data_IF_031424652387
#
_entry.id   IF_031424652387
#
_cell.length_a   1.000
_cell.length_b   1.000
_cell.length_c   1.000
_cell.angle_alpha   90.00
_cell.angle_beta   90.00
_cell.angle_gamma   90.00
#
_symmetry.space_group_name_H-M   'P 1'
#
loop_
_entity.id
_entity.type
_entity.pdbx_description
1 polymer ?
#
# COMPACT_ATOMS: atom_id res chain seq x y z
N UNK A 1 -14.35 0.01 -27.59
CA UNK A 1 -13.01 1.02 -27.39
C UNK A 1 -11.80 0.34 -27.28
N UNK A 2 -10.65 0.52 -27.93
CA UNK A 2 -9.27 -0.10 -27.78
C UNK A 2 -8.66 0.27 -26.95
N UNK A 3 -8.73 -0.73 -26.07
CA UNK A 3 -7.35 -0.51 -24.50
C UNK A 3 -6.28 -0.64 -25.88
N UNK A 4 -5.46 0.74 -25.43
CA UNK A 4 -3.99 1.21 -26.25
C UNK A 4 -3.48 0.71 -24.62
N UNK A 5 -2.48 -0.38 -24.79
CA UNK A 5 -1.57 -0.56 -24.21
C UNK A 5 -0.44 0.12 -24.05
N UNK A 6 -0.93 1.08 -23.27
CA UNK A 6 0.72 2.11 -23.38
C UNK A 6 1.45 0.91 -22.18
N UNK A 7 2.78 0.78 -22.59
CA UNK A 7 4.05 0.09 -21.83
C UNK A 7 3.89 1.38 -21.09
N UNK A 8 3.95 1.15 -19.46
CA UNK A 8 4.38 1.94 -18.55
C UNK A 8 5.91 1.47 -18.07
N UNK A 9 6.61 3.03 -18.05
CA UNK A 9 7.84 2.96 -18.20
C UNK A 9 8.29 2.71 -16.89
N UNK A 10 9.37 2.08 -16.27
CA UNK A 10 9.86 1.77 -15.19
C UNK A 10 11.18 1.96 -15.32
N UNK A 11 11.85 2.63 -14.10
CA UNK A 11 13.25 3.19 -13.71
C UNK A 11 13.77 2.95 -12.37
N UNK A 12 14.98 2.19 -12.29
CA UNK A 12 15.60 2.08 -11.32
C UNK A 12 16.09 3.33 -10.29
N UNK A 13 16.38 3.48 -9.47
CA UNK A 13 16.78 4.61 -8.48
C UNK A 13 17.78 3.97 -7.56
N UNK A 14 19.03 4.04 -8.05
CA UNK A 14 19.91 3.63 -7.33
C UNK A 14 21.30 4.11 -7.41
N UNK A 15 20.96 5.61 -7.66
CA UNK A 15 22.38 6.54 -7.02
C UNK A 15 21.44 7.76 -6.17
N UNK A 16 22.33 8.88 -5.73
CA UNK A 16 21.75 9.97 -5.23
C UNK A 16 20.80 10.97 -6.63
N UNK A 17 21.77 11.12 -7.66
CA UNK A 17 21.26 11.57 -8.75
C UNK A 17 20.19 11.13 -8.94
N UNK A 18 20.00 10.13 -9.46
CA UNK A 18 18.90 9.55 -9.57
C UNK A 18 17.47 9.82 -8.90
N UNK A 19 17.96 9.58 -7.63
CA UNK A 19 16.40 9.95 -6.42
C UNK A 19 16.24 11.36 -6.61
N UNK A 20 17.46 12.45 -6.71
CA UNK A 20 16.79 13.79 -6.75
C UNK A 20 15.82 14.26 -8.28
N UNK A 21 16.24 13.32 -9.19
CA UNK A 21 15.85 13.69 -10.39
C UNK A 21 13.80 13.24 -10.26
N UNK A 22 13.57 12.02 -9.28
CA UNK A 22 12.60 11.18 -8.90
C UNK A 22 11.81 12.73 -8.22
N UNK A 23 12.65 12.93 -7.21
CA UNK A 23 12.27 13.90 -5.93
C UNK A 23 11.48 15.12 -6.64
N UNK A 24 12.65 16.00 -7.20
CA UNK A 24 12.32 16.91 -8.51
C UNK A 24 10.95 16.83 -9.32
N UNK A 25 10.68 15.28 -9.87
CA UNK A 25 9.82 14.62 -10.82
C UNK A 25 8.43 14.95 -10.03
N UNK A 26 8.45 14.27 -8.31
CA UNK A 26 7.09 14.02 -7.77
C UNK A 26 7.04 15.35 -7.63
N UNK A 27 7.57 16.70 -6.87
CA UNK A 27 7.00 18.14 -6.71
C UNK A 27 6.55 18.34 -7.58
N UNK A 28 6.80 18.20 -8.82
CA UNK A 28 6.03 19.17 -10.01
C UNK A 28 4.65 18.27 -10.31
N UNK A 29 4.27 17.03 -10.09
CA UNK A 29 3.11 16.67 -10.23
C UNK A 29 1.97 16.49 -9.07
N UNK A 30 2.85 16.99 -7.69
CA UNK A 30 2.04 16.70 -6.68
C UNK A 30 1.27 17.95 -6.63
N UNK A 31 1.33 19.07 -7.21
CA UNK A 31 0.22 19.85 -7.21
C UNK A 31 -1.18 19.75 -7.74
N UNK A 32 -1.42 18.35 -8.46
CA UNK A 32 -2.73 17.89 -8.80
C UNK A 32 -3.36 16.78 -7.79
N UNK A 33 -4.14 17.12 -7.64
CA UNK A 33 -5.09 15.61 -6.81
C UNK A 33 -4.47 14.10 -7.49
N UNK A 34 -3.41 13.75 -6.67
CA UNK A 34 -2.73 12.09 -6.95
C UNK A 34 -2.80 11.47 -6.21
N UNK A 35 -3.14 10.11 -6.49
CA UNK A 35 -2.79 9.16 -5.74
C UNK A 35 -1.59 8.48 -5.85
N UNK A 36 -0.82 7.99 -5.20
CA UNK A 36 0.67 7.47 -5.68
C UNK A 36 0.54 6.21 -4.82
N UNK A 37 0.67 5.18 -5.71
CA UNK A 37 0.78 3.60 -5.19
C UNK A 37 1.85 2.93 -5.08
N UNK A 38 2.32 2.40 -3.82
CA UNK A 38 3.27 1.45 -3.89
C UNK A 38 3.23 0.41 -2.59
N UNK A 39 4.14 -0.28 -2.98
CA UNK A 39 4.96 -1.56 -2.31
C UNK A 39 6.27 -1.64 -1.58
N UNK A 40 6.49 -1.72 -0.15
CA UNK A 40 7.70 -1.82 0.46
C UNK A 40 8.36 -3.49 0.28
N UNK A 41 9.55 -3.59 -0.06
CA UNK A 41 10.01 -5.06 -0.16
C UNK A 41 10.54 -5.12 0.72
N UNK A 42 10.01 -5.84 2.24
CA UNK A 42 11.42 -6.51 3.46
C UNK A 42 11.93 -6.91 2.85
N UNK A 43 13.09 -7.40 3.92
CA UNK A 43 14.11 -8.83 4.05
C UNK A 43 14.08 -8.86 5.18
N UNK A 44 13.92 -10.11 5.78
CA UNK A 44 14.08 -10.64 7.26
C UNK A 44 13.35 -9.94 7.72
N UNK A 45 12.31 -10.36 8.20
CA UNK A 45 11.07 -9.57 9.18
C UNK A 45 11.27 -9.10 10.43
N UNK A 46 12.03 -9.79 11.11
CA UNK A 46 13.04 -9.42 11.96
C UNK A 46 13.42 -7.87 12.49
N UNK A 47 13.79 -7.92 13.80
CA UNK A 47 14.75 -6.70 14.12
C UNK A 47 15.87 -6.21 13.50
N UNK A 48 16.74 -7.04 12.94
CA UNK A 48 17.55 -7.33 11.84
C UNK A 48 17.08 -6.92 10.42
N UNK A 49 16.21 -6.70 10.09
CA UNK A 49 15.37 -6.92 8.74
C UNK A 49 16.23 -5.59 8.09
N UNK A 50 16.08 -5.79 6.44
CA UNK A 50 15.97 -4.04 5.81
C UNK A 50 15.12 -4.01 4.95
N UNK A 51 14.87 -3.27 4.36
CA UNK A 51 13.82 -2.47 3.07
C UNK A 51 14.68 -2.79 2.20
N UNK A 52 14.48 -3.71 1.01
CA UNK A 52 14.97 -4.01 -0.68
C UNK A 52 14.73 -2.62 -1.46
N UNK A 53 13.79 -2.94 -1.51
CA UNK A 53 13.16 -1.85 -2.51
C UNK A 53 12.01 -1.45 -2.42
N UNK A 54 11.42 -0.05 -2.37
CA UNK A 54 10.13 0.56 -2.23
C UNK A 54 9.76 0.63 -3.61
N UNK A 55 9.09 0.21 -4.37
CA UNK A 55 8.12 0.55 -5.59
C UNK A 55 7.00 1.23 -5.74
N UNK A 56 7.22 2.29 -6.66
CA UNK A 56 6.52 3.60 -6.24
C UNK A 56 5.55 3.58 -7.74
N UNK A 57 4.38 3.60 -8.53
CA UNK A 57 4.12 3.30 -9.23
C UNK A 57 2.97 5.25 -9.16
N UNK A 58 3.42 6.07 -10.30
CA UNK A 58 2.81 8.10 -9.99
C UNK A 58 2.14 7.52 -11.15
N UNK A 59 0.55 7.70 -10.78
CA UNK A 59 -0.30 7.68 -11.67
C UNK A 59 -0.43 8.33 -12.92
N UNK A 60 -0.24 9.79 -12.55
CA UNK A 60 -0.44 11.07 -13.64
C UNK A 60 0.68 10.60 -14.60
N UNK A 61 1.75 10.49 -14.43
CA UNK A 61 3.09 9.72 -15.40
C UNK A 61 3.06 8.72 -15.97
N UNK A 62 2.00 7.66 -15.38
CA UNK A 62 2.00 6.12 -15.72
C UNK A 62 2.97 5.38 -15.54
N UNK A 63 4.01 6.10 -14.47
CA UNK A 63 5.60 5.86 -14.29
C UNK A 63 5.80 4.73 -12.97
N UNK A 64 6.56 3.47 -13.13
CA UNK A 64 7.12 2.86 -11.82
C UNK A 64 8.48 3.47 -11.93
N UNK A 65 8.85 3.48 -10.47
CA UNK A 65 10.11 4.04 -10.05
C UNK A 65 10.25 2.60 -9.03
N UNK A 66 11.20 1.90 -9.20
CA UNK A 66 12.02 0.94 -8.41
C UNK A 66 13.41 1.53 -7.35
N UNK A 67 12.76 2.23 -6.44
CA UNK A 67 14.01 2.78 -5.35
C UNK A 67 14.94 1.79 -4.65
N UNK A 68 15.95 1.76 -4.66
CA UNK A 68 17.20 0.47 -4.24
C UNK A 68 17.11 1.08 -2.82
N UNK A 69 16.37 1.24 -2.08
CA UNK A 69 16.33 1.21 -0.54
C UNK A 69 18.06 0.19 0.24
N UNK A 70 18.60 -0.86 -0.60
CA UNK A 70 19.73 -0.87 0.04
C UNK A 70 21.38 -0.66 -0.58
N UNK A 71 20.98 -0.40 -2.02
CA UNK A 71 21.99 0.33 -2.61
C UNK A 71 22.25 1.90 -2.24
N UNK A 72 21.52 2.55 -1.65
CA UNK A 72 21.10 4.05 -1.32
C UNK A 72 21.17 4.40 0.02
N UNK A 73 20.98 3.04 0.84
CA UNK A 73 20.86 3.05 2.33
C UNK A 73 20.19 4.42 3.23
N UNK A 74 20.55 5.30 3.84
CA UNK A 74 20.40 6.26 4.46
C UNK A 74 20.04 7.38 3.36
N UNK A 75 20.36 7.10 2.87
CA UNK A 75 20.43 8.56 1.08
C UNK A 75 18.90 8.69 0.60
N UNK A 76 18.40 7.07 0.61
CA UNK A 76 17.03 6.77 0.12
C UNK A 76 15.90 7.96 0.63
N UNK A 77 16.08 7.98 1.86
CA UNK A 77 15.46 9.05 2.90
C UNK A 77 15.73 10.64 3.08
N UNK A 78 17.29 10.47 3.38
CA UNK A 78 18.00 12.00 3.87
C UNK A 78 18.39 12.64 2.51
N UNK A 79 18.06 12.60 0.58
CA UNK A 79 18.03 13.10 0.12
C UNK A 79 16.36 13.82 -0.02
N UNK A 80 17.05 15.08 -0.99
CA UNK A 80 16.47 16.26 -1.24
C UNK A 80 16.13 16.49 -2.53
N UNK A 81 14.66 16.95 -3.04
CA UNK A 81 14.81 17.60 -3.80
C UNK A 81 15.25 19.42 -4.07
N UNK A 82 15.09 19.73 -5.16
CA UNK A 82 15.21 21.35 -4.96
C UNK A 82 14.41 22.01 -4.47
N UNK A 83 12.68 21.81 -3.98
CA UNK A 83 12.49 22.15 -2.87
C UNK A 83 12.17 21.78 -1.20
N UNK A 84 13.45 20.92 -0.96
CA UNK A 84 13.77 20.82 0.38
C UNK A 84 12.71 19.39 0.55
N UNK A 85 12.46 18.79 -0.56
CA UNK A 85 11.26 17.47 -0.07
C UNK A 85 12.15 16.44 -0.46
N UNK A 86 11.75 15.12 0.48
CA UNK A 86 12.59 13.92 0.47
C UNK A 86 11.25 12.37 0.61
N UNK A 87 12.30 11.88 0.36
CA UNK A 87 10.93 9.84 0.15
C UNK A 87 10.65 10.69 1.47
N UNK A 88 11.31 10.70 2.22
CA UNK A 88 10.71 10.34 3.99
C UNK A 88 9.44 11.98 4.12
N UNK A 89 9.72 12.79 3.97
CA UNK A 89 9.13 13.92 4.14
C UNK A 89 7.35 13.46 3.37
N UNK A 90 8.13 12.76 2.00
CA UNK A 90 6.16 12.65 1.31
C UNK A 90 6.11 11.21 2.07
N UNK A 91 6.43 10.29 2.49
CA UNK A 91 5.84 9.26 3.36
C UNK A 91 5.21 9.76 4.48
N UNK A 92 5.92 10.42 5.33
CA UNK A 92 4.99 11.48 6.74
C UNK A 92 4.02 12.08 6.72
N UNK A 93 3.71 12.63 5.41
CA UNK A 93 2.74 13.52 4.97
C UNK A 93 1.43 13.32 4.85
N UNK A 94 0.47 13.48 5.08
CA UNK A 94 -1.33 13.35 4.91
C UNK A 94 -2.24 14.60 4.21
N UNK A 95 -1.01 15.24 3.19
CA UNK A 95 -1.39 15.65 2.17
C UNK A 95 -1.31 15.18 0.30
N UNK A 96 -0.69 14.04 0.53
CA UNK A 96 -0.80 13.19 -0.63
C UNK A 96 -1.30 11.63 -0.36
N UNK A 97 -2.21 11.54 -0.72
CA UNK A 97 -2.70 9.78 -0.85
C UNK A 97 -1.44 8.89 -1.34
N UNK A 98 -1.23 8.01 0.34
CA UNK A 98 -0.48 6.79 -0.64
C UNK A 98 -1.42 5.77 0.18
N UNK A 99 -1.48 4.44 -1.50
CA UNK A 99 -2.08 3.63 -1.56
C UNK A 99 -1.64 2.02 -1.68
N UNK A 100 -1.52 1.35 -0.54
CA UNK A 100 -0.54 0.11 -0.24
C UNK A 100 -1.78 -0.77 -0.32
N UNK A 101 -0.91 -2.39 -0.18
CA UNK A 101 -1.91 -3.29 -0.05
C UNK A 101 -1.32 -4.08 1.79
N UNK A 102 -1.88 -4.06 2.46
CA UNK A 102 -1.37 -4.10 4.14
C UNK A 102 -0.71 -3.34 4.74
N UNK A 103 -0.93 -2.49 5.46
CA UNK A 103 -0.32 -1.24 5.80
C UNK A 103 0.85 -1.83 7.03
N UNK A 104 0.24 -2.71 7.78
CA UNK A 104 0.97 -3.06 8.92
C UNK A 104 3.10 -3.66 9.14
N UNK A 105 2.63 -4.03 7.91
CA UNK A 105 4.31 -4.76 7.61
C UNK A 105 4.88 -3.32 7.01
N UNK A 106 4.32 -2.68 5.79
CA UNK A 106 4.88 -1.72 5.52
C UNK A 106 5.18 -0.79 6.53
N UNK A 107 4.67 -0.35 7.63
CA UNK A 107 4.57 0.47 8.44
C UNK A 107 5.77 0.50 9.35
N UNK A 108 5.85 -0.94 10.00
CA UNK A 108 6.72 -1.71 10.42
C UNK A 108 8.19 -1.46 10.24
N UNK A 109 8.41 -1.95 9.17
CA UNK A 109 9.85 -1.75 8.58
C UNK A 109 10.21 -0.77 8.30
N UNK A 110 9.65 0.61 8.18
CA UNK A 110 9.59 1.63 7.73
C UNK A 110 10.34 2.37 8.94
N UNK A 111 9.19 2.34 10.22
CA UNK A 111 9.32 2.96 11.38
C UNK A 111 10.35 2.24 11.74
N UNK A 112 10.69 0.65 12.02
CA UNK A 112 11.81 0.42 12.77
C UNK A 112 12.95 0.65 12.36
N UNK A 113 13.34 0.45 10.96
CA UNK A 113 14.74 0.74 10.52
C UNK A 113 15.31 2.27 10.19
N UNK A 114 14.33 2.69 9.62
CA UNK A 114 14.49 4.53 9.36
C UNK A 114 13.48 5.21 10.25
N UNK A 115 13.14 4.75 11.49
CA UNK A 115 12.29 5.75 12.15
C UNK A 115 10.96 6.81 11.39
N UNK A 116 10.85 6.32 10.20
CA UNK A 116 9.64 6.85 9.69
C UNK A 116 7.73 6.62 9.77
N UNK A 117 7.37 7.48 10.08
CA UNK A 117 5.75 7.28 10.07
C UNK A 117 5.02 7.36 9.21
N UNK A 118 4.40 6.43 8.68
CA UNK A 118 3.14 6.87 7.16
C UNK A 118 2.44 7.25 7.88
N UNK A 119 1.61 8.11 6.75
CA UNK A 119 0.50 8.98 6.80
C UNK A 119 -0.27 9.06 5.39
N UNK A 120 -1.19 9.32 6.00
CA UNK A 120 -1.92 9.74 4.36
C UNK A 120 -2.19 8.53 3.58
N UNK A 121 -2.39 7.27 4.48
CA UNK A 121 -2.21 6.06 3.85
C UNK A 121 -3.89 5.84 3.40
N UNK A 122 -4.01 4.71 2.23
CA UNK A 122 -5.34 4.04 2.17
C UNK A 122 -4.61 2.38 1.95
N UNK A 123 -5.25 1.29 2.73
CA UNK A 123 -4.84 0.46 2.98
C UNK A 123 -6.05 -0.11 2.23
N UNK A 124 -5.52 -1.33 1.21
CA UNK A 124 -6.61 -1.73 0.22
C UNK A 124 -6.89 -3.40 0.59
N UNK A 125 -6.27 -4.19 1.52
CA UNK A 125 -6.67 -4.73 2.55
C UNK A 125 -7.65 -4.62 3.56
N UNK A 126 -7.78 -3.62 3.95
CA UNK A 126 -8.73 -2.92 4.50
C UNK A 126 -9.83 -2.15 4.20
N UNK A 127 -9.69 -2.01 2.86
CA UNK A 127 -10.83 -1.38 2.00
C UNK A 127 -12.09 -2.62 1.46
N UNK A 128 -11.17 -3.91 0.92
CA UNK A 128 -11.32 -4.96 0.56
C UNK A 128 -12.59 -5.71 1.70
N UNK A 129 -11.82 -5.94 3.08
CA UNK A 129 -12.90 -6.36 3.91
C UNK A 129 -13.90 -5.57 4.47
N UNK A 130 -14.10 -4.20 4.27
CA UNK A 130 -15.54 -3.20 4.24
C UNK A 130 -16.27 -3.52 3.03
N UNK A 131 -15.80 -3.49 1.77
CA UNK A 131 -16.54 -4.07 0.82
C UNK A 131 -17.04 -5.36 0.69
N UNK A 132 -16.63 -6.48 1.48
CA UNK A 132 -17.18 -7.72 1.14
C UNK A 132 -17.75 -7.94 2.45
N UNK A 133 -18.21 -6.98 3.24
CA UNK A 133 -19.13 -7.42 4.70
C UNK A 133 -20.26 -7.70 4.09
N UNK A 134 -20.78 -9.27 4.37
CA UNK A 134 -20.44 -9.97 5.75
C UNK A 134 -19.59 -11.29 5.40
N UNK A 135 -19.38 -11.28 4.20
CA UNK A 135 -18.82 -12.88 3.70
C UNK A 135 -17.11 -12.40 4.31
N UNK A 136 -16.77 -11.28 4.19
CA UNK A 136 -15.04 -11.27 4.90
C UNK A 136 -15.32 -11.66 6.70
N UNK A 137 -16.49 -11.70 7.06
CA UNK A 137 -16.84 -12.03 8.90
C UNK A 137 -15.69 -13.80 9.12
N UNK A 138 -15.76 -14.20 8.24
CA UNK A 138 -15.46 -15.80 8.02
C UNK A 138 -14.42 -16.24 7.70
N UNK A 139 -13.48 -15.51 6.66
CA UNK A 139 -12.50 -15.32 5.79
C UNK A 139 -11.16 -14.85 6.85
N UNK A 140 -9.99 -15.71 6.57
CA UNK A 140 -9.06 -14.39 6.97
C UNK A 140 -8.63 -13.14 6.21
N UNK A 141 -7.69 -12.25 6.77
CA UNK A 141 -7.60 -11.11 5.70
C UNK A 141 -7.05 -12.00 4.27
N UNK A 142 -7.26 -11.25 2.82
CA UNK A 142 -7.09 -11.53 2.02
C UNK A 142 -5.85 -11.38 1.71
N UNK A 143 -5.64 -12.00 0.87
CA UNK A 143 -4.02 -12.04 0.60
C UNK A 143 -3.99 -10.75 -1.10
N UNK A 144 -2.98 -10.52 -1.44
CA UNK A 144 -2.74 -9.65 -3.25
C UNK A 144 -3.42 -10.44 -3.79
N UNK A 145 -2.96 -11.46 -3.82
CA UNK A 145 -3.34 -12.89 -4.69
C UNK A 145 -4.77 -13.24 -5.00
N UNK A 146 -5.17 -13.03 -3.65
CA UNK A 146 -6.74 -13.57 -3.57
C UNK A 146 -7.37 -12.28 -3.97
N UNK A 147 -7.15 -10.73 -3.80
CA UNK A 147 -8.05 -9.93 -4.49
C UNK A 147 -7.91 -9.31 -5.83
N UNK A 148 -6.61 -9.55 -6.29
CA UNK A 148 -6.39 -9.73 -7.79
C UNK A 148 -7.16 -10.74 -8.90
N UNK A 149 -7.28 -11.86 -7.96
CA UNK A 149 -7.84 -13.25 -8.37
C UNK A 149 -9.80 -13.21 -9.12
N UNK A 150 -10.49 -12.46 -7.15
CA UNK A 150 -11.82 -12.99 -7.10
C UNK A 150 -12.52 -11.55 -7.68
N UNK A 151 -11.93 -10.38 -7.24
CA UNK A 151 -12.15 -9.11 -6.82
C UNK A 151 -12.21 -8.27 -7.97
N UNK A 152 -11.34 -8.26 -8.87
CA UNK A 152 -10.68 -7.52 -9.57
C UNK A 152 -9.80 -7.93 -10.84
N UNK A 153 -10.05 -9.77 -11.22
CA UNK A 153 -9.41 -9.77 -12.75
C UNK A 153 -8.75 -9.53 -13.57
N UNK A 154 -7.54 -9.21 -13.97
CA UNK A 154 -7.33 -8.63 -15.12
C UNK A 154 -7.92 -9.81 -16.43
N UNK A 155 -7.89 -8.99 -17.86
CA UNK A 155 -7.93 -9.89 -18.60
C UNK A 155 -6.96 -11.26 -18.50
N UNK A 156 -7.85 -12.70 -18.80
CA UNK A 156 -7.40 -13.87 -18.92
C UNK A 156 -5.79 -13.84 -19.24
N UNK A 157 -4.98 -13.50 -20.28
CA UNK A 157 -3.96 -13.26 -20.57
C UNK A 157 -2.76 -12.52 -19.64
N UNK A 158 -3.39 -11.38 -19.17
CA UNK A 158 -2.72 -10.53 -17.97
C UNK A 158 -2.76 -11.42 -16.90
N UNK A 159 -3.51 -12.04 -16.24
CA UNK A 159 -3.54 -12.64 -15.12
C UNK A 159 -2.16 -14.14 -15.18
N UNK A 160 -2.79 -14.73 -16.35
CA UNK A 160 -1.60 -15.87 -16.38
C UNK A 160 -0.88 -15.69 -16.49
N UNK A 161 -0.05 -14.08 -17.03
CA UNK A 161 1.32 -13.45 -16.88
C UNK A 161 1.24 -13.42 -15.70
N UNK A 162 0.72 -12.47 -14.98
CA UNK A 162 0.49 -11.86 -13.35
C UNK A 162 1.13 -12.98 -12.68
N UNK A 163 0.11 -14.45 -12.64
CA UNK A 163 0.51 -15.62 -11.94
C UNK A 163 1.73 -16.25 -12.05
N UNK A 164 2.22 -16.41 -13.06
CA UNK A 164 3.44 -16.63 -13.96
C UNK A 164 4.88 -16.03 -13.06
N UNK A 165 4.35 -14.97 -12.65
CA UNK A 165 5.78 -14.28 -12.04
C UNK A 165 5.55 -14.23 -10.64
N UNK A 166 4.31 -13.88 -10.38
CA UNK A 166 3.94 -14.20 -8.73
C UNK A 166 4.47 -15.73 -8.29
N UNK A 167 4.11 -17.01 -9.07
CA UNK A 167 4.99 -18.31 -8.96
C UNK A 167 6.21 -18.44 -8.55
N UNK A 168 6.79 -17.36 -10.21
CA UNK A 168 8.34 -17.59 -10.19
C UNK A 168 9.24 -17.13 -8.82
N UNK A 169 8.68 -15.90 -8.47
CA UNK A 169 9.27 -15.44 -7.31
C UNK A 169 8.90 -16.18 -6.06
N UNK A 170 7.94 -16.85 -5.77
CA UNK A 170 7.27 -17.70 -4.76
C UNK A 170 8.30 -18.33 -4.43
N UNK A 171 8.32 -19.34 -5.46
CA UNK A 171 9.71 -20.71 -5.81
C UNK A 171 10.97 -20.14 -5.62
N UNK A 172 11.23 -18.81 -6.19
CA UNK A 172 13.11 -18.51 -5.51
C UNK A 172 12.64 -18.18 -3.81
N UNK A 173 11.83 -18.08 -3.37
CA UNK A 173 11.80 -17.54 -2.06
C UNK A 173 11.45 -19.13 -1.11
N UNK A 174 11.39 -20.18 -1.40
CA UNK A 174 11.08 -21.59 -0.98
C UNK A 174 12.32 -21.91 0.34
N UNK A 175 11.82 -21.88 1.31
CA UNK A 175 12.19 -22.31 2.62
C UNK A 175 13.01 -23.47 2.39
N UNK A 176 11.95 -24.52 1.67
CA UNK A 176 12.23 -25.96 1.80
C UNK A 176 13.20 -26.71 0.52
N UNK A 177 13.42 -25.13 -0.22
CA UNK A 177 14.94 -25.44 -1.21
C UNK A 177 15.85 -24.81 -0.82
N UNK A 178 16.13 -24.78 0.29
CA UNK A 178 17.21 -23.82 0.97
C UNK A 178 17.70 -22.77 0.23
N UNK A 179 16.12 -22.29 -0.35
CA UNK A 179 16.25 -20.91 -0.39
C UNK A 179 15.44 -19.75 0.59
N UNK A 180 16.26 -18.29 0.47
CA UNK A 180 15.58 -17.13 1.44
C UNK A 180 15.06 -15.99 0.73
N UNK A 181 14.81 -15.39 1.54
CA UNK A 181 14.18 -13.69 0.96
C UNK A 181 15.55 -12.81 0.71
N UNK A 182 16.94 -13.39 0.32
CA UNK A 182 18.23 -12.98 0.14
C UNK A 182 18.35 -12.99 -1.58
N UNK A 183 17.09 -13.22 -2.58
CA UNK A 183 16.36 -13.54 -3.95
C UNK A 183 16.43 -11.73 -3.94
N UNK A 184 15.78 -10.99 -2.75
CA UNK A 184 15.56 -9.20 -2.73
C UNK A 184 17.00 -8.40 -2.14
N UNK A 185 17.83 -9.17 -2.30
CA UNK A 185 19.16 -8.81 -1.54
C UNK A 185 20.47 -8.73 -2.68
N UNK A 186 19.99 -9.89 -3.89
CA UNK A 186 21.04 -10.28 -5.18
C UNK A 186 20.85 -8.74 -5.60
N UNK A 187 22.25 -8.15 -6.30
CA UNK A 187 22.24 -7.42 -7.48
C UNK A 187 23.28 -7.11 -8.49
N UNK A 188 23.25 -6.73 -9.73
CA UNK A 188 22.05 -6.47 -10.36
C UNK A 188 20.53 -7.19 -9.95
N UNK A 189 19.61 -7.21 -10.21
CA UNK A 189 18.51 -8.00 -9.58
C UNK A 189 17.58 -8.37 -10.76
N UNK A 190 17.44 -9.72 -10.74
CA UNK A 190 17.05 -10.57 -11.72
C UNK A 190 15.68 -9.93 -12.71
N UNK A 191 15.47 -10.04 -13.51
CA UNK A 191 14.36 -9.76 -14.71
C UNK A 191 12.72 -10.42 -13.45
N UNK A 192 12.62 -11.27 -13.15
CA UNK A 192 11.93 -11.75 -12.57
C UNK A 192 11.62 -11.01 -11.45
N UNK A 193 12.33 -10.29 -10.57
CA UNK A 193 12.05 -9.98 -9.58
C UNK A 193 11.50 -8.40 -9.92
N UNK A 194 12.00 -7.67 -10.89
CA UNK A 194 11.95 -6.07 -11.18
C UNK A 194 10.14 -6.61 -11.88
N UNK A 195 9.99 -7.58 -12.48
CA UNK A 195 8.80 -7.61 -13.15
C UNK A 195 7.25 -7.79 -11.99
N UNK A 196 8.38 -8.46 -10.91
CA UNK A 196 7.18 -9.00 -9.54
C UNK A 196 7.01 -6.96 -8.89
N UNK A 197 7.80 -6.76 -8.67
CA UNK A 197 7.79 -5.11 -8.23
C UNK A 197 7.00 -4.21 -9.21
N UNK A 198 7.12 -4.61 -10.04
CA UNK A 198 6.36 -3.64 -11.16
C UNK A 198 5.14 -3.82 -10.69
N UNK A 199 4.76 -5.40 -11.49
CA UNK A 199 3.10 -5.95 -11.34
C UNK A 199 2.41 -6.29 -9.45
N UNK A 200 3.42 -5.89 -8.67
CA UNK A 200 2.70 -5.51 -7.04
C UNK A 200 2.16 -3.95 -7.24
N UNK A 201 2.63 -3.13 -7.99
CA UNK A 201 1.97 -1.60 -7.75
C UNK A 201 1.20 -1.08 -8.94
N UNK A 202 1.30 -1.89 -9.92
CA UNK A 202 0.65 -1.81 -11.22
C UNK A 202 -1.23 -2.23 -11.18
N UNK A 203 -1.04 -3.14 -10.26
CA UNK A 203 -2.23 -3.85 -9.60
C UNK A 203 -3.15 -3.13 -8.67
N UNK A 204 -2.67 -2.23 -8.00
CA UNK A 204 -3.20 -1.46 -7.47
C UNK A 204 -4.07 -0.53 -7.58
N UNK A 205 -3.83 0.00 -8.99
CA UNK A 205 -5.14 1.46 -9.06
C UNK A 205 -6.28 0.54 -9.48
N UNK A 206 -6.30 -1.15 -9.97
CA UNK A 206 -7.37 -1.47 -10.33
C UNK A 206 -8.34 -1.55 -8.86
N UNK A 207 -7.94 -2.09 -7.85
CA UNK A 207 -8.10 -2.24 -6.73
C UNK A 207 -9.06 -1.67 -6.24
N UNK A 208 -8.22 -0.47 -6.07
CA UNK A 208 -8.34 0.92 -5.27
C UNK A 208 -9.98 1.11 -6.27
N UNK A 209 -10.02 1.37 -7.22
CA UNK A 209 -11.06 1.81 -8.32
C UNK A 209 -12.31 1.12 -7.87
N UNK A 210 -11.96 -0.74 -7.69
CA UNK A 210 -13.15 -0.99 -7.58
C UNK A 210 -14.00 -1.07 -6.11
N UNK A 211 -12.74 -0.43 -4.87
CA UNK A 211 -13.46 -0.84 -3.52
C UNK A 211 -13.54 0.92 -3.16
N UNK A 212 -13.20 1.86 -4.36
CA UNK A 212 -13.78 3.14 -4.15
C UNK A 212 -14.96 3.75 -4.63
N UNK A 213 -15.78 2.60 -5.70
CA UNK A 213 -16.71 2.78 -6.35
C UNK A 213 -17.62 2.28 -5.05
N UNK A 214 -17.62 1.10 -4.85
CA UNK A 214 -18.61 0.56 -3.35
C UNK A 214 -18.29 1.72 -2.19
N UNK A 215 -17.30 2.06 -1.77
CA UNK A 215 -17.25 2.55 -0.25
C UNK A 215 -17.38 4.10 -0.59
N UNK A 216 -17.07 4.84 -1.95
CA UNK A 216 -17.97 6.43 -2.30
C UNK A 216 -19.66 6.09 -1.93
N UNK A 217 -20.13 5.49 -1.90
CA UNK A 217 -21.94 5.09 -2.01
C UNK A 217 -21.67 5.71 -1.18
N UNK A 218 -22.88 6.70 -0.88
CA UNK A 218 -23.89 7.51 0.67
C UNK A 218 -23.87 6.31 1.76
N UNK A 219 -23.97 5.32 0.98
CA UNK A 219 -24.82 4.20 2.88
C UNK A 219 -23.10 3.63 3.14
N UNK A 220 -22.04 3.77 2.88
CA UNK A 220 -21.40 2.91 2.95
C UNK A 220 -19.92 3.95 3.95
N UNK A 221 -21.16 5.05 4.62
CA UNK A 221 -20.40 6.04 5.49
C UNK A 221 -19.84 5.15 6.76
N UNK A 222 -20.30 4.94 7.33
CA UNK A 222 -19.76 3.96 8.30
C UNK A 222 -18.41 2.73 7.92
N UNK A 223 -18.57 2.37 6.60
CA UNK A 223 -17.39 1.37 6.22
C UNK A 223 -16.30 2.44 6.01
N UNK A 224 -16.54 3.66 5.51
CA UNK A 224 -15.32 4.55 5.22
C UNK A 224 -14.70 5.01 6.37
N UNK A 225 -15.26 5.32 7.66
CA UNK A 225 -14.84 5.44 8.81
C UNK A 225 -13.98 4.41 9.79
N UNK A 226 -15.15 3.26 9.48
CA UNK A 226 -14.17 1.86 9.97
C UNK A 226 -12.77 1.62 9.06
N UNK A 227 -12.33 2.11 7.86
CA UNK A 227 -11.28 1.96 6.96
C UNK A 227 -10.71 2.99 7.54
N UNK A 228 -10.85 4.05 7.38
CA UNK A 228 -9.88 5.44 8.57
C UNK A 228 -9.46 4.92 9.59
N UNK A 229 -10.62 4.54 10.71
CA UNK A 229 -9.78 4.09 11.96
C UNK A 229 -8.67 3.30 12.00
N UNK A 230 -9.17 1.79 11.31
CA UNK A 230 -8.45 0.64 11.04
C UNK A 230 -6.88 0.98 10.36
N UNK A 231 -6.92 1.81 9.46
CA UNK A 231 -6.01 1.68 9.04
C UNK A 231 -4.73 2.92 10.03
N UNK A 232 -5.31 3.81 10.83
CA UNK A 232 -4.63 4.56 11.64
C UNK A 232 -3.80 3.57 12.82
N UNK A 233 -4.91 2.59 13.07
CA UNK A 233 -4.98 2.15 14.16
C UNK A 233 -3.39 0.84 13.61
N UNK A 234 -3.34 0.29 12.86
CA UNK A 234 -2.74 -0.88 12.48
C UNK A 234 -1.66 0.15 12.20
N UNK A 235 -1.38 1.45 11.37
CA UNK A 235 0.23 2.01 11.46
C UNK A 235 0.59 2.18 13.43
N UNK A 236 -0.40 3.03 14.21
CA UNK A 236 0.06 2.85 15.57
C UNK A 236 0.69 1.86 16.04
N UNK A 237 -0.22 0.47 15.68
CA UNK A 237 0.24 -0.83 16.46
C UNK A 237 1.87 -1.04 16.15
N UNK A 238 1.56 -1.32 14.71
CA UNK A 238 2.91 -1.32 13.69
C UNK A 238 4.08 -0.92 14.26
N UNK A 239 3.88 0.90 15.25
CA UNK A 239 5.24 1.33 15.57
C UNK A 239 5.31 1.01 17.48
N UNK A 240 4.46 0.08 18.09
CA UNK A 240 4.85 -0.45 19.12
C UNK A 240 5.46 -1.53 19.38
N UNK A 241 6.84 -1.05 20.24
CA UNK A 241 7.48 -1.97 20.48
C UNK A 241 6.61 -3.24 21.24
N UNK A 242 5.97 -3.16 21.91
CA UNK A 242 5.19 -4.23 23.06
C UNK A 242 4.28 -5.35 22.17
N UNK A 243 4.21 -4.76 20.78
CA UNK A 243 3.47 -5.45 19.74
C UNK A 243 3.99 -5.96 19.13
N UNK A 244 5.47 -6.39 19.29
CA UNK A 244 6.49 -7.07 18.59
C UNK A 244 6.42 -8.94 19.13
N UNK A 245 5.64 -9.03 20.22
CA UNK A 245 5.31 -10.64 20.08
C UNK A 245 3.62 -10.51 20.42
N UNK A 246 3.56 -11.92 19.40
CA UNK A 246 2.20 -12.24 19.79
C UNK A 246 0.50 -12.32 19.76
N UNK A 247 0.67 -11.50 18.64
CA UNK A 247 -1.17 -11.85 18.44
C UNK A 247 -1.22 -11.61 16.54
N UNK A 248 -1.51 -12.98 16.26
CA UNK A 248 -2.25 -13.24 15.06
C UNK A 248 -2.10 -11.95 14.39
N UNK A 249 -0.85 -11.14 13.57
CA UNK A 249 -0.70 -10.09 12.73
C UNK A 249 -1.94 -9.83 11.64
N UNK A 250 -2.39 -11.01 11.37
CA UNK A 250 -3.47 -11.27 10.23
C UNK A 250 -4.83 -11.31 10.73
N UNK A 251 -5.06 -10.90 12.09
CA UNK A 251 -6.46 -10.96 12.82
C UNK A 251 -6.51 -9.13 12.79
N UNK A 252 -7.03 -8.71 11.14
CA UNK A 252 -7.85 -7.43 11.10
C UNK A 252 -8.31 -6.70 12.81
N UNK A 253 -8.66 -7.62 13.55
CA UNK A 253 -9.61 -6.68 15.09
C UNK A 253 -11.13 -6.95 14.22
N UNK A 254 -11.73 -6.85 13.37
CA UNK A 254 -12.51 -7.05 12.63
C UNK A 254 -14.16 -8.02 13.31
N UNK A 255 -14.34 -8.66 14.60
CA UNK A 255 -14.79 -9.20 15.04
C UNK A 255 -16.53 -9.06 14.82
N UNK A 256 -17.56 -10.00 14.35
CA UNK A 256 -18.98 -9.61 14.35
C UNK A 256 -19.32 -8.55 15.56
N UNK A 257 -18.76 -9.00 16.85
CA UNK A 257 -19.25 -8.06 17.88
C UNK A 257 -18.71 -6.67 18.10
N UNK A 258 -17.68 -6.37 17.52
CA UNK A 258 -16.85 -5.47 17.50
C UNK A 258 -17.61 -4.40 16.42
N UNK A 259 -18.13 -5.10 14.99
CA UNK A 259 -18.47 -4.27 14.00
C UNK A 259 -20.06 -4.11 14.73
N UNK A 260 -20.65 -4.53 14.97
CA UNK A 260 -22.12 -4.37 15.81
C UNK A 260 -22.12 -3.33 16.94
N UNK A 261 -20.99 -3.70 17.89
CA UNK A 261 -20.67 -2.73 18.80
C UNK A 261 -20.51 -0.83 18.19
N UNK A 262 -19.77 -1.03 17.29
CA UNK A 262 -19.05 0.16 16.16
C UNK A 262 -20.33 0.35 15.59
N UNK A 263 -21.32 -0.21 14.73
CA UNK A 263 -22.51 0.51 13.94
C UNK A 263 -23.47 1.03 15.15
N UNK A 264 -24.02 0.13 16.21
CA UNK A 264 -24.65 0.59 17.22
C UNK A 264 -24.25 1.98 17.99
N UNK A 265 -22.25 2.65 18.51
CA UNK A 265 -22.10 4.26 18.56
C UNK A 265 -21.85 4.49 17.39
N UNK A 266 -22.03 4.15 16.15
CA UNK A 266 -22.10 5.02 15.28
C UNK A 266 -23.04 5.82 14.52
N UNK A 267 -24.11 5.18 14.84
CA UNK A 267 -25.53 5.62 15.14
C UNK A 267 -25.91 6.59 15.42
N UNK A 268 -24.91 6.83 17.18
CA UNK A 268 -24.90 8.61 17.68
C UNK A 268 -23.76 9.09 17.26
N UNK A 269 -22.89 8.63 16.77
CA UNK A 269 -21.92 9.82 16.20
C UNK A 269 -22.90 10.31 15.16
N UNK A 270 -23.05 9.88 14.00
CA UNK A 270 -24.23 10.67 13.12
C UNK A 270 -25.12 11.49 14.03
N UNK A 271 -25.79 10.85 14.71
CA UNK A 271 -26.93 11.80 15.82
C UNK A 271 -25.93 13.36 16.10
N UNK A 272 -24.33 13.10 16.52
CA UNK A 272 -23.92 14.05 17.04
C UNK A 272 -23.24 15.03 15.70
N UNK A 273 -23.06 14.58 14.18
CA UNK A 273 -23.10 14.79 13.28
C UNK A 273 -24.17 15.85 12.44
N UNK A 274 -25.72 15.33 12.48
CA UNK A 274 -26.41 16.28 12.59
C UNK A 274 -26.38 17.57 13.56
N UNK A 275 -25.78 17.73 14.33
CA UNK A 275 -25.22 18.12 15.49
C UNK A 275 -23.95 19.61 15.27
N UNK A 276 -23.50 19.21 14.48
CA UNK A 276 -21.91 20.09 13.66
C UNK A 276 -20.76 19.67 13.60
N UNK A 277 -20.41 18.11 14.04
CA UNK A 277 -19.12 17.55 14.18
C UNK A 277 -19.02 16.57 12.97
N UNK A 278 -17.92 16.80 11.89
CA UNK A 278 -18.02 16.30 10.69
C UNK A 278 -17.50 15.38 10.90
N UNK A 279 -17.80 13.88 10.21
CA UNK A 279 -17.64 12.85 10.00
C UNK A 279 -16.63 12.42 8.93
N UNK A 280 -15.96 11.46 8.34
CA UNK A 280 -14.74 11.34 7.31
C UNK A 280 -15.70 11.35 6.17
N UNK A 281 -15.32 12.78 5.39
CA UNK A 281 -15.42 13.19 4.31
C UNK A 281 -15.61 12.21 2.93
N UNK A 282 -16.63 12.20 2.11
CA UNK A 282 -16.80 11.27 0.82
C UNK A 282 -15.15 11.64 -0.15
N UNK A 283 -14.93 12.39 -0.27
CA UNK A 283 -13.88 12.94 -1.22
C UNK A 283 -12.59 12.37 -0.44
N UNK A 284 -12.74 11.61 0.75
CA UNK A 284 -11.26 10.99 1.19
C UNK A 284 -11.14 9.68 0.58
N UNK A 285 -12.11 8.77 -0.39
CA UNK A 285 -11.93 7.97 -0.82
C UNK A 285 -11.97 8.05 -2.57
N UNK A 286 -12.04 9.60 -2.57
CA UNK A 286 -12.65 9.63 -4.08
C UNK A 286 -11.70 9.89 -5.09
N UNK A 287 -11.39 8.91 -5.97
CA UNK A 287 -10.38 8.66 -7.17
C UNK A 287 -10.20 9.80 -8.15
N UNK A 288 -11.07 10.71 -8.16
CA UNK A 288 -11.43 12.06 -9.06
C UNK A 288 -11.04 13.42 -8.60
N UNK A 289 -11.13 13.09 -6.87
CA UNK A 289 -10.83 13.95 -5.95
C UNK A 289 -9.12 14.27 -5.58
N UNK A 290 -8.16 13.26 -5.80
CA UNK A 290 -7.05 12.97 -5.70
C UNK A 290 -6.58 12.62 -7.14
#
# INVERSE_FOLDING_TARGET
MAFHTATHAMQMIDSVGALEKLLNELDRQLHRPAALFFNVQTIDPGQDGSISIISLFVRPIRKVFLIDVLTLGEDAFTTTSLADNSLKLLLESPAVPKILFDVGNASAALFNHHGIRLNGIKDLQVMQLATQYPRALQAQAASLETCVEEDAPPPVRSLALWKQVHNTVSQLRDPAKGRSDAVFKDRPLKQAILDYHMQNVLILPRLWFLYCDTLCKPANAFWRSMVFHTVRDRIRESTNPASAGGVDARRLGWSREFIETSKAGWNEDILLELQGIPMVDRCWLDPNFF
#
